data_IF_671279096871
#
_entry.id   IF_671279096871
#
_cell.length_a   1.000
_cell.length_b   1.000
_cell.length_c   1.000
_cell.angle_alpha   90.00
_cell.angle_beta   90.00
_cell.angle_gamma   90.00
#
_symmetry.space_group_name_H-M   'P 1'
#
loop_
_entity.id
_entity.type
_entity.pdbx_description
1 polymer ?
#
# COMPACT_ATOMS: atom_id res chain seq x y z
N UNK A 1 -0.80 34.71 22.59
CA UNK A 1 0.16 34.46 22.02
C UNK A 1 0.66 33.61 21.26
N UNK A 2 0.16 33.37 19.65
CA UNK A 2 0.59 32.30 19.18
C UNK A 2 1.60 32.44 18.63
N UNK A 3 2.33 31.32 18.61
CA UNK A 3 3.62 31.22 17.88
C UNK A 3 4.03 30.06 17.24
N UNK A 4 3.68 29.46 16.28
CA UNK A 4 4.21 27.99 15.82
C UNK A 4 5.15 27.71 15.82
N UNK A 5 5.61 26.60 16.98
CA UNK A 5 6.90 26.26 16.94
C UNK A 5 7.24 25.03 15.87
N UNK A 6 8.34 25.41 14.66
CA UNK A 6 8.98 24.48 13.82
C UNK A 6 9.58 23.84 14.50
N UNK A 7 9.59 22.33 14.31
CA UNK A 7 10.13 21.99 14.49
C UNK A 7 11.92 21.39 14.76
N UNK A 8 12.11 22.18 13.65
CA UNK A 8 13.65 22.53 12.78
C UNK A 8 13.83 23.62 11.69
N UNK A 9 14.63 24.10 11.70
CA UNK A 9 15.15 25.34 11.45
C UNK A 9 15.98 24.96 10.26
N UNK A 10 16.25 25.48 9.15
CA UNK A 10 17.01 24.65 8.13
C UNK A 10 17.47 26.31 6.99
N UNK A 11 18.81 26.12 6.28
CA UNK A 11 19.12 26.88 5.38
C UNK A 11 19.82 25.70 4.26
N UNK A 12 19.20 26.00 3.12
CA UNK A 12 19.71 25.22 1.83
C UNK A 12 20.74 26.35 1.25
N UNK A 13 21.44 27.14 1.80
CA UNK A 13 21.96 28.38 0.82
C UNK A 13 23.36 27.94 1.89
N UNK A 14 23.96 27.60 3.27
CA UNK A 14 25.01 27.03 3.88
C UNK A 14 24.92 25.59 4.36
N UNK A 15 23.50 24.50 4.34
CA UNK A 15 23.32 23.43 4.75
C UNK A 15 23.16 23.51 6.04
N UNK A 16 23.00 24.62 7.35
CA UNK A 16 22.70 24.41 8.39
C UNK A 16 21.47 23.78 8.41
N UNK A 17 21.25 22.70 9.74
CA UNK A 17 19.84 22.33 9.47
C UNK A 17 19.12 20.75 9.13
N UNK A 18 20.11 21.06 7.62
CA UNK A 18 19.67 19.97 6.59
C UNK A 18 20.40 18.10 7.10
N UNK A 19 21.57 18.30 8.23
CA UNK A 19 22.11 16.77 8.82
C UNK A 19 20.59 16.87 9.69
N UNK A 20 20.30 17.44 10.52
CA UNK A 20 19.32 17.39 11.67
C UNK A 20 17.73 17.11 10.77
N UNK A 21 17.68 17.54 9.40
CA UNK A 21 16.14 16.67 8.94
C UNK A 21 16.61 15.72 8.01
N UNK A 22 17.69 15.34 7.66
CA UNK A 22 18.01 13.56 7.62
C UNK A 22 17.49 12.90 8.26
N UNK A 23 18.12 13.15 9.69
CA UNK A 23 18.13 12.27 10.66
C UNK A 23 16.87 12.44 10.93
N UNK A 24 15.70 13.15 11.31
CA UNK A 24 14.53 13.38 11.68
C UNK A 24 14.05 12.15 10.59
N UNK A 25 13.83 12.42 9.37
CA UNK A 25 13.27 12.06 8.03
C UNK A 25 13.42 10.29 8.28
N UNK A 26 14.88 9.89 8.60
CA UNK A 26 15.56 8.68 8.92
C UNK A 26 14.97 8.08 9.86
N UNK A 27 14.56 8.75 11.18
CA UNK A 27 14.00 8.11 12.53
C UNK A 27 12.54 7.68 11.91
N UNK A 28 11.76 9.09 11.47
CA UNK A 28 10.86 8.47 11.35
C UNK A 28 10.79 6.96 10.22
N UNK A 29 11.42 7.21 9.10
CA UNK A 29 11.39 5.98 8.16
C UNK A 29 11.64 4.57 8.63
N UNK A 30 12.34 4.87 9.54
CA UNK A 30 12.66 3.66 10.28
C UNK A 30 11.91 3.21 11.31
N UNK A 31 11.39 3.98 11.93
CA UNK A 31 9.71 3.78 13.01
C UNK A 31 8.55 3.39 12.08
N UNK A 32 8.37 3.79 10.42
CA UNK A 32 7.70 3.26 9.79
C UNK A 32 7.54 2.68 9.04
N UNK A 33 8.62 1.46 9.22
CA UNK A 33 9.03 -0.21 8.23
C UNK A 33 8.67 -0.66 9.59
N UNK A 34 7.83 -1.90 9.00
CA UNK A 34 7.40 -2.97 9.86
C UNK A 34 8.35 -3.67 10.59
N UNK A 35 8.32 -5.15 11.50
CA UNK A 35 9.27 -5.38 11.64
C UNK A 35 10.32 -6.12 10.65
N UNK A 36 11.57 -6.90 11.06
CA UNK A 36 12.39 -6.98 9.89
C UNK A 36 11.84 -8.72 9.71
N UNK A 37 10.95 -8.51 8.82
CA UNK A 37 10.07 -10.45 8.78
C UNK A 37 8.92 -10.05 7.99
N UNK A 38 8.41 -8.78 8.04
CA UNK A 38 7.18 -8.79 8.13
C UNK A 38 7.20 -8.55 6.06
N UNK A 39 6.21 -9.43 5.41
CA UNK A 39 6.33 -10.01 3.75
C UNK A 39 5.09 -8.41 3.49
N UNK A 40 5.83 -7.69 3.51
CA UNK A 40 5.07 -6.57 3.04
C UNK A 40 4.98 -6.58 1.53
N UNK A 41 3.65 -6.54 0.67
CA UNK A 41 3.40 -6.77 -0.50
C UNK A 41 3.90 -5.58 -1.12
N UNK A 42 4.99 -5.87 -1.78
CA UNK A 42 6.16 -5.01 -2.10
C UNK A 42 5.53 -3.92 -3.60
N UNK A 43 4.11 -4.40 -4.22
CA UNK A 43 3.72 -3.96 -5.23
C UNK A 43 2.33 -3.57 -4.84
N UNK A 44 2.47 -1.88 -5.42
CA UNK A 44 0.89 -1.01 -5.22
C UNK A 44 -0.40 -2.13 -5.51
N UNK A 45 -0.08 -2.71 -6.61
CA UNK A 45 -1.42 -3.21 -6.82
C UNK A 45 -2.03 -4.86 -6.13
N UNK A 46 -1.17 -5.22 -5.21
CA UNK A 46 -1.47 -6.33 -4.45
C UNK A 46 -1.36 -5.71 -3.15
N UNK A 47 -1.21 -4.60 -2.85
CA UNK A 47 -2.00 -3.59 -1.45
C UNK A 47 -3.55 -3.33 -2.41
N UNK A 48 -3.90 -2.90 -3.18
CA UNK A 48 -4.86 -2.66 -3.78
C UNK A 48 -6.23 -4.47 -3.58
N UNK A 49 -5.40 -5.05 -4.09
CA UNK A 49 -5.97 -6.39 -3.91
C UNK A 49 -6.97 -6.75 -2.42
N UNK A 50 -5.49 -6.44 -2.07
CA UNK A 50 -5.88 -7.06 -0.77
C UNK A 50 -6.71 -5.64 0.38
N UNK A 51 -6.66 -4.61 -0.17
CA UNK A 51 -7.84 -3.62 0.72
C UNK A 51 -8.76 -4.41 -0.03
N UNK A 52 -9.22 -4.36 -1.55
CA UNK A 52 -10.24 -4.43 -1.42
C UNK A 52 -11.18 -5.98 -1.15
N UNK A 53 -10.00 -7.29 -0.88
CA UNK A 53 -10.59 -8.41 -0.37
C UNK A 53 -11.42 -7.88 1.12
N UNK A 54 -10.15 -7.22 1.98
CA UNK A 54 -10.92 -6.54 3.23
C UNK A 54 -12.29 -6.34 3.42
N UNK A 55 -12.43 -5.27 2.13
CA UNK A 55 -13.88 -4.55 2.43
C UNK A 55 -14.97 -5.23 1.82
N UNK A 56 -14.50 -6.47 1.18
CA UNK A 56 -15.67 -7.12 1.16
C UNK A 56 -15.55 -8.00 2.22
N UNK A 57 -14.66 -8.32 2.57
CA UNK A 57 -15.06 -9.48 4.23
C UNK A 57 -15.71 -8.53 5.07
N UNK A 58 -15.30 -6.90 5.46
CA UNK A 58 -16.33 -6.28 5.87
C UNK A 58 -17.66 -6.37 5.59
N UNK A 59 -17.69 -6.04 4.60
CA UNK A 59 -19.75 -6.04 4.15
C UNK A 59 -20.11 -7.77 4.56
N UNK A 60 -19.33 -8.72 4.56
CA UNK A 60 -19.74 -10.03 4.56
C UNK A 60 -19.99 -10.53 5.88
N UNK A 61 -19.61 -9.44 6.92
CA UNK A 61 -19.72 -9.69 8.21
C UNK A 61 -21.08 -8.92 8.91
N UNK A 62 -21.41 -7.59 7.92
CA UNK A 62 -22.11 -6.60 8.19
C UNK A 62 -23.18 -6.94 7.57
N UNK A 63 -23.36 -8.06 6.48
CA UNK A 63 -24.56 -8.46 5.80
C UNK A 63 -25.47 -9.43 6.58
N UNK A 64 -26.85 -9.22 6.18
CA UNK A 64 -27.88 -9.92 6.76
C UNK A 64 -28.40 -10.98 5.94
N UNK A 65 -28.85 -10.95 5.31
CA UNK A 65 -28.81 -12.37 4.37
C UNK A 65 -27.73 -13.37 3.95
N UNK A 66 -27.75 -14.86 3.61
CA UNK A 66 -26.92 -15.52 3.87
C UNK A 66 -26.64 -15.72 2.11
N UNK A 67 -27.60 -15.12 1.34
CA UNK A 67 -27.08 -15.27 -0.59
C UNK A 67 -26.32 -13.91 -0.51
N UNK A 68 -26.42 -12.39 0.20
CA UNK A 68 -25.43 -11.47 0.38
C UNK A 68 -23.98 -11.56 0.56
N UNK A 69 -23.75 -12.38 1.92
CA UNK A 69 -22.88 -12.96 2.85
C UNK A 69 -22.09 -13.40 1.79
N UNK A 70 -22.89 -14.32 1.07
CA UNK A 70 -21.90 -15.50 0.27
C UNK A 70 -21.44 -14.77 -1.01
N UNK A 71 -21.75 -13.83 -1.64
CA UNK A 71 -21.22 -13.08 -2.69
C UNK A 71 -20.35 -12.24 -2.02
N UNK A 72 -20.01 -11.55 -0.96
CA UNK A 72 -19.10 -10.68 -0.68
C UNK A 72 -17.91 -12.14 -0.79
N UNK A 73 -17.93 -12.82 0.12
CA UNK A 73 -16.77 -13.74 0.51
C UNK A 73 -16.63 -14.36 -1.26
N UNK A 74 -17.39 -14.51 -2.33
CA UNK A 74 -16.82 -15.09 -3.63
C UNK A 74 -16.19 -13.81 -3.79
N UNK A 75 -16.73 -12.53 -4.06
CA UNK A 75 -15.51 -11.23 -4.61
C UNK A 75 -14.38 -11.51 -3.52
N UNK A 76 -14.22 -11.39 -2.44
CA UNK A 76 -13.01 -10.98 -1.49
C UNK A 76 -11.85 -12.53 -1.94
N UNK A 77 -12.31 -13.80 -1.90
CA UNK A 77 -12.02 -14.95 -2.42
C UNK A 77 -11.01 -14.35 -4.03
N UNK A 78 -11.94 -14.14 -4.78
CA UNK A 78 -11.61 -13.69 -6.27
C UNK A 78 -10.20 -12.77 -5.86
N UNK A 79 -10.86 -11.52 -5.26
CA UNK A 79 -9.09 -10.65 -5.36
C UNK A 79 -7.88 -11.18 -4.87
N UNK A 80 -8.31 -12.30 -3.68
CA UNK A 80 -7.11 -12.94 -3.37
C UNK A 80 -6.53 -14.14 -4.07
N UNK A 81 -7.54 -14.55 -5.05
CA UNK A 81 -6.99 -15.17 -6.23
C UNK A 81 -6.28 -14.40 -6.65
N UNK A 82 -6.52 -13.25 -7.73
CA UNK A 82 -5.44 -12.43 -8.44
C UNK A 82 -3.67 -12.34 -7.96
N UNK A 83 -3.62 -12.34 -6.64
CA UNK A 83 -2.37 -12.05 -5.61
C UNK A 83 -1.82 -13.31 -5.99
N UNK A 84 -2.15 -14.43 -6.44
CA UNK A 84 -1.80 -15.99 -6.06
C UNK A 84 -1.34 -16.32 -7.84
N UNK A 85 -2.15 -15.36 -8.73
CA UNK A 85 -2.23 -15.71 -10.11
C UNK A 85 -3.34 -16.67 -10.58
N UNK A 86 -4.17 -16.98 -9.90
CA UNK A 86 -5.26 -17.72 -10.03
C UNK A 86 -6.51 -16.41 -11.12
N UNK A 87 -5.96 -15.65 -11.54
CA UNK A 87 -6.62 -14.94 -12.77
C UNK A 87 -5.88 -14.83 -14.34
N UNK A 88 -7.01 -14.64 -14.90
CA UNK A 88 -6.55 -14.97 -16.53
C UNK A 88 -5.25 -14.39 -16.81
N UNK A 89 -4.86 -15.21 -18.39
CA UNK A 89 -3.45 -14.80 -18.34
C UNK A 89 -3.42 -13.78 -19.03
N UNK A 90 -4.47 -13.00 -19.85
CA UNK A 90 -4.37 -11.75 -20.22
C UNK A 90 -4.60 -10.42 -19.64
N UNK A 91 -5.09 -10.76 -18.28
CA UNK A 91 -4.52 -9.31 -17.20
C UNK A 91 -3.36 -9.11 -16.63
N UNK A 92 -2.54 -9.86 -16.57
CA UNK A 92 -1.10 -9.93 -16.23
C UNK A 92 -0.12 -9.66 -17.02
N UNK A 93 -0.15 -9.95 -18.63
CA UNK A 93 0.15 -9.56 -19.79
C UNK A 93 0.36 -8.30 -19.66
N UNK A 94 -0.96 -7.50 -19.79
CA UNK A 94 -0.97 -6.16 -19.90
C UNK A 94 -0.74 -5.40 -18.36
N UNK A 95 -0.24 -6.14 -17.48
CA UNK A 95 0.41 -5.29 -16.24
C UNK A 95 1.78 -5.19 -16.38
N UNK A 96 2.40 -6.59 -16.57
CA UNK A 96 3.77 -6.41 -17.25
C UNK A 96 4.26 -5.81 -18.52
N UNK A 97 3.88 -5.48 -19.19
CA UNK A 97 4.05 -4.95 -20.79
C UNK A 97 4.01 -3.46 -20.10
N UNK A 98 2.89 -3.11 -19.51
CA UNK A 98 2.96 -1.74 -19.63
C UNK A 98 4.14 -0.79 -18.40
N UNK A 99 4.74 -1.71 -17.63
CA UNK A 99 5.68 -0.78 -17.05
C UNK A 99 6.76 -0.99 -17.91
N UNK A 100 7.07 -1.53 -19.16
CA UNK A 100 8.60 -1.29 -19.61
C UNK A 100 8.28 -0.44 -20.73
N UNK A 101 9.23 0.14 -21.12
CA UNK A 101 9.74 1.39 -22.05
C UNK A 101 9.68 0.31 -23.53
N UNK A 102 8.79 0.43 -24.74
CA UNK A 102 9.16 -0.19 -25.78
C UNK A 102 9.92 -0.02 -26.73
N UNK A 103 10.51 -1.52 -26.63
CA UNK A 103 11.68 -1.82 -26.91
C UNK A 103 12.63 -2.57 -25.44
N UNK A 104 12.13 -3.02 -24.93
CA UNK A 104 12.71 -4.49 -24.33
C UNK A 104 12.29 -5.76 -24.83
#
# INVERSE_FOLDING_TARGET
AGGGAYDLMISSRDGSGLACLLDEIGSRAAAAVGEAGDVLPSRMRHVELLQEAMDFLRAALSGQSQELRAEELRLAAERLGRIVGAVDVEDLLDVIFSQFCIGK
#
